data_IF_066897240072
#
_entry.id   IF_066897240072
#
_cell.length_a   1.000
_cell.length_b   1.000
_cell.length_c   1.000
_cell.angle_alpha   90.00
_cell.angle_beta   90.00
_cell.angle_gamma   90.00
#
_symmetry.space_group_name_H-M   'P 1'
#
loop_
_entity.id
_entity.type
_entity.pdbx_description
1 polymer ?
#
# COMPACT_ATOMS: atom_id res chain seq x y z
N UNK A 1 -22.40 -52.19 -13.26
CA UNK A 1 -23.50 -50.76 -13.72
C UNK A 1 -23.65 -50.02 -12.88
N UNK A 2 -23.48 -49.98 -11.64
CA UNK A 2 -24.09 -48.65 -10.81
C UNK A 2 -22.59 -47.72 -10.48
N UNK A 3 -21.25 -48.01 -11.04
CA UNK A 3 -20.05 -47.29 -10.65
C UNK A 3 -20.18 -45.67 -11.07
N UNK A 4 -21.11 -45.74 -12.62
CA UNK A 4 -20.64 -44.33 -13.01
C UNK A 4 -21.28 -43.13 -12.85
N UNK A 5 -22.04 -42.91 -11.60
CA UNK A 5 -22.64 -41.77 -10.65
C UNK A 5 -20.92 -41.18 -9.85
N UNK A 6 -20.11 -42.36 -9.53
CA UNK A 6 -19.27 -41.91 -8.48
C UNK A 6 -17.97 -40.80 -9.15
N UNK A 7 -18.00 -41.43 -10.93
CA UNK A 7 -16.78 -40.28 -11.72
C UNK A 7 -17.19 -39.11 -11.34
N UNK A 8 -18.93 -38.88 -11.27
CA UNK A 8 -19.17 -37.19 -12.05
C UNK A 8 -19.11 -36.63 -10.84
N UNK A 9 -19.03 -37.08 -9.74
CA UNK A 9 -18.88 -36.18 -8.09
C UNK A 9 -17.82 -35.95 -8.23
N UNK A 10 -16.46 -36.88 -8.40
CA UNK A 10 -15.22 -36.38 -8.65
C UNK A 10 -15.17 -35.20 -9.39
N UNK A 11 -15.30 -35.18 -10.57
CA UNK A 11 -15.26 -33.87 -11.53
C UNK A 11 -15.70 -32.50 -11.02
N UNK A 12 -16.65 -32.51 -9.92
CA UNK A 12 -17.69 -32.08 -9.84
C UNK A 12 -16.68 -30.90 -8.79
N UNK A 13 -15.99 -31.77 -7.76
CA UNK A 13 -15.18 -31.20 -6.59
C UNK A 13 -14.06 -30.57 -6.99
N UNK A 14 -13.36 -31.20 -7.92
CA UNK A 14 -11.68 -30.61 -8.72
C UNK A 14 -11.85 -29.07 -8.92
N UNK A 15 -13.12 -29.35 -9.88
CA UNK A 15 -13.59 -27.61 -10.50
C UNK A 15 -14.55 -27.01 -9.40
N UNK A 16 -14.42 -27.13 -8.05
CA UNK A 16 -14.94 -26.26 -7.03
C UNK A 16 -13.38 -25.69 -6.48
N UNK A 17 -12.65 -26.62 -6.43
CA UNK A 17 -11.49 -26.20 -5.77
C UNK A 17 -10.20 -25.64 -6.80
N UNK A 18 -10.56 -25.61 -7.80
CA UNK A 18 -10.24 -24.61 -8.91
C UNK A 18 -10.24 -22.97 -8.76
N UNK A 19 -11.52 -22.78 -8.63
CA UNK A 19 -12.08 -21.77 -8.83
C UNK A 19 -12.01 -21.14 -7.25
N UNK A 20 -11.99 -21.57 -5.85
CA UNK A 20 -11.49 -21.57 -4.73
C UNK A 20 -10.21 -20.37 -4.54
N UNK A 21 -8.97 -21.51 -5.46
CA UNK A 21 -7.89 -20.60 -5.51
C UNK A 21 -7.34 -19.73 -6.60
N UNK A 22 -8.13 -19.47 -7.81
CA UNK A 22 -8.06 -18.55 -8.05
C UNK A 22 -8.78 -17.08 -7.43
N UNK A 23 -10.20 -17.18 -7.08
CA UNK A 23 -10.44 -16.25 -6.08
C UNK A 23 -9.09 -15.76 -5.19
N UNK A 24 -8.89 -16.51 -4.18
CA UNK A 24 -7.22 -15.73 -3.55
C UNK A 24 -6.30 -15.73 -3.94
N UNK A 25 -5.88 -15.98 -5.35
CA UNK A 25 -5.30 -15.24 -6.26
C UNK A 25 -5.57 -13.83 -6.62
N UNK A 26 -6.68 -13.80 -7.00
CA UNK A 26 -7.13 -12.20 -7.44
C UNK A 26 -7.36 -11.50 -5.91
N UNK A 27 -7.17 -11.84 -4.64
CA UNK A 27 -7.55 -10.70 -3.75
C UNK A 27 -6.01 -10.63 -3.27
N UNK A 28 -5.08 -11.23 -3.48
CA UNK A 28 -3.14 -10.65 -3.50
C UNK A 28 -3.01 -10.35 -4.65
N UNK A 29 -4.15 -9.40 -5.40
CA UNK A 29 -2.85 -8.70 -6.51
C UNK A 29 -2.91 -7.20 -6.19
N UNK A 30 -3.25 -7.12 -4.51
CA UNK A 30 -3.11 -5.15 -4.59
C UNK A 30 -1.58 -4.63 -5.07
N UNK A 31 -1.26 -4.19 -6.24
CA UNK A 31 0.14 -3.41 -6.15
C UNK A 31 0.22 -2.02 -6.05
N UNK A 32 0.43 -0.90 -5.63
CA UNK A 32 1.01 0.45 -5.30
C UNK A 32 2.45 0.26 -6.28
N UNK A 33 3.38 -0.39 -6.83
CA UNK A 33 4.14 -0.27 -7.65
C UNK A 33 3.51 1.14 -8.33
N UNK A 34 4.85 2.55 -8.56
CA UNK A 34 4.52 3.49 -8.99
C UNK A 34 4.67 4.96 -8.44
N UNK A 35 4.70 5.75 -9.36
CA UNK A 35 4.71 7.36 -8.72
C UNK A 35 3.78 7.77 -8.53
N UNK A 36 3.48 8.62 -7.26
CA UNK A 36 2.02 8.77 -6.62
C UNK A 36 1.96 10.54 -5.89
N UNK A 37 1.29 10.98 -6.37
CA UNK A 37 0.96 12.19 -5.81
C UNK A 37 0.17 12.35 -5.12
N UNK A 38 0.65 13.05 -3.78
CA UNK A 38 0.30 12.90 -2.76
C UNK A 38 -0.61 14.19 -1.76
N UNK A 39 -1.26 14.66 -1.72
CA UNK A 39 -1.90 15.77 -0.67
C UNK A 39 -1.85 15.28 0.60
N UNK A 40 -0.80 16.39 1.29
CA UNK A 40 -0.87 15.95 3.06
C UNK A 40 -1.37 17.36 3.84
N UNK A 41 -1.93 17.21 4.87
CA UNK A 41 -2.74 18.38 5.81
C UNK A 41 -2.13 17.70 7.06
N UNK A 42 -1.98 18.64 7.87
CA UNK A 42 -1.08 18.67 9.26
C UNK A 42 -1.20 19.85 9.62
N UNK A 43 -1.27 19.55 11.09
CA UNK A 43 -1.34 20.81 11.93
C UNK A 43 -0.53 21.65 11.75
N UNK A 44 1.02 21.29 11.43
CA UNK A 44 1.81 21.58 11.01
C UNK A 44 2.16 22.49 9.61
N UNK A 45 0.79 22.12 9.03
CA UNK A 45 0.95 23.15 7.04
C UNK A 45 0.62 21.78 6.48
N UNK A 46 0.35 22.01 4.88
CA UNK A 46 0.16 21.33 4.11
C UNK A 46 1.33 21.10 2.78
N UNK A 47 1.56 19.89 2.19
CA UNK A 47 2.23 19.96 1.36
C UNK A 47 1.95 18.54 0.20
N UNK A 48 2.22 18.67 -1.54
CA UNK A 48 2.04 18.16 -1.98
C UNK A 48 3.05 17.18 -2.47
N UNK A 49 4.17 16.44 -1.60
CA UNK A 49 4.76 15.61 -2.26
C UNK A 49 4.90 14.42 -3.55
N UNK A 50 5.61 14.12 -3.83
CA UNK A 50 5.56 13.12 -5.14
C UNK A 50 6.65 11.86 -3.97
N UNK A 51 5.74 10.76 -3.77
CA UNK A 51 6.34 9.73 -3.49
C UNK A 51 6.35 8.38 -4.44
N UNK A 52 7.12 8.12 -4.91
CA UNK A 52 7.39 6.56 -5.64
C UNK A 52 7.43 5.39 -4.78
N UNK A 53 6.56 4.35 -4.77
CA UNK A 53 6.64 3.24 -4.30
C UNK A 53 7.08 2.42 -5.20
N UNK A 54 7.62 1.00 -4.37
CA UNK A 54 8.00 -0.03 -5.40
C UNK A 54 7.64 -0.74 -4.17
N UNK A 55 6.69 -2.00 -4.20
CA UNK A 55 5.94 -3.32 -3.65
C UNK A 55 6.80 -4.64 -3.93
N UNK A 56 7.21 -5.12 -3.09
CA UNK A 56 7.70 -6.58 -3.51
C UNK A 56 6.85 -7.12 -2.43
N UNK A 57 6.18 -8.41 -3.02
CA UNK A 57 5.08 -9.09 -2.18
C UNK A 57 4.39 -7.54 -0.95
N UNK A 58 4.91 -8.37 0.48
CA UNK A 58 4.29 -7.26 1.43
C UNK A 58 5.04 -6.52 1.22
N UNK A 59 6.16 -6.43 0.95
CA UNK A 59 6.81 -4.94 1.11
C UNK A 59 6.78 -3.98 0.81
N UNK A 60 7.23 -2.68 1.28
CA UNK A 60 7.20 -0.92 0.48
C UNK A 60 8.56 -0.84 0.58
N UNK A 61 9.52 -0.16 -0.49
CA UNK A 61 9.96 0.61 -0.37
C UNK A 61 9.82 1.91 -1.39
N UNK A 62 10.78 2.77 -1.48
CA UNK A 62 10.21 3.86 -2.09
C UNK A 62 11.13 5.26 -1.96
N UNK A 63 10.88 6.26 -2.40
CA UNK A 63 11.50 7.57 -2.63
C UNK A 63 10.43 8.78 -2.33
N UNK A 64 10.97 9.19 -1.45
CA UNK A 64 10.25 10.79 -0.83
C UNK A 64 11.02 12.24 -2.00
N UNK A 65 9.75 12.88 -2.38
CA UNK A 65 10.33 14.10 -3.06
C UNK A 65 9.19 15.22 -3.07
N UNK A 66 10.04 16.08 -2.22
CA UNK A 66 9.09 17.11 -1.47
C UNK A 66 9.65 18.32 -1.03
N UNK A 67 8.99 19.10 0.24
CA UNK A 67 9.60 20.23 0.35
C UNK A 67 10.95 20.25 0.99
N UNK A 68 10.73 18.49 1.75
CA UNK A 68 12.20 18.16 3.00
C UNK A 68 13.25 17.89 1.85
N UNK A 69 13.02 17.55 0.19
CA UNK A 69 14.03 17.52 -0.43
C UNK A 69 14.16 16.25 -0.79
N UNK A 70 14.95 15.51 -1.41
CA UNK A 70 14.61 13.93 -1.82
C UNK A 70 15.42 13.34 -0.42
N UNK A 71 14.51 12.10 0.05
CA UNK A 71 14.39 10.99 0.80
C UNK A 71 14.79 9.90 -0.06
N UNK A 72 15.67 8.72 0.32
CA UNK A 72 15.90 7.48 -0.21
C UNK A 72 16.14 6.60 1.12
N UNK A 73 14.88 5.64 1.22
CA UNK A 73 14.90 4.73 2.03
C UNK A 73 13.50 4.68 2.52
N UNK A 74 12.55 5.05 2.03
CA UNK A 74 11.08 5.12 2.75
C UNK A 74 11.21 3.52 2.45
N UNK A 75 10.37 2.78 3.44
CA UNK A 75 10.15 1.47 4.16
C UNK A 75 8.95 1.23 4.60
N UNK A 76 7.94 0.24 4.52
CA UNK A 76 7.16 -0.60 4.72
C UNK A 76 6.49 -1.48 4.85
N UNK A 77 5.51 -1.46 4.71
CA UNK A 77 4.62 -3.05 4.77
C UNK A 77 3.14 -2.73 3.65
N UNK A 78 2.81 -4.04 2.70
CA UNK A 78 1.41 -3.37 2.59
C UNK A 78 0.87 -5.20 2.66
N UNK A 79 -0.47 -4.95 3.32
CA UNK A 79 -1.04 -6.07 2.97
C UNK A 79 -2.35 -6.29 3.32
N UNK A 80 -3.22 -6.73 2.03
CA UNK A 80 -4.09 -6.54 2.18
C UNK A 80 -4.89 -5.62 1.21
N UNK A 81 -5.08 -4.12 1.53
CA UNK A 81 -5.33 -2.90 0.76
C UNK A 81 -4.83 -1.89 2.31
N UNK A 82 -4.12 -2.30 2.85
CA UNK A 82 -3.87 -1.67 3.89
C UNK A 82 -1.88 -1.65 4.14
N UNK A 83 -1.42 -0.31 4.18
CA UNK A 83 -0.18 -0.11 4.29
C UNK A 83 0.31 1.08 5.51
N UNK A 84 1.56 0.77 5.91
CA UNK A 84 2.19 1.58 6.68
C UNK A 84 3.87 1.95 5.88
N UNK A 85 4.11 3.28 6.16
CA UNK A 85 5.52 2.87 5.37
C UNK A 85 5.86 4.37 6.10
N UNK A 86 7.15 4.21 6.28
CA UNK A 86 8.34 5.29 7.09
C UNK A 86 9.17 5.70 6.83
N UNK A 87 9.80 7.17 6.60
CA UNK A 87 11.05 7.36 6.48
C UNK A 87 11.90 8.53 7.40
N UNK A 88 13.22 9.30 7.45
CA UNK A 88 13.38 10.00 8.32
C UNK A 88 13.84 11.37 7.67
N UNK A 89 13.28 12.89 7.78
CA UNK A 89 13.74 13.75 7.12
C UNK A 89 14.26 14.39 8.50
N UNK A 90 15.57 15.09 7.55
CA UNK A 90 15.83 16.46 8.02
C UNK A 90 15.77 17.43 7.72
N UNK A 91 14.91 18.86 9.29
CA UNK A 91 14.10 19.64 9.35
C UNK A 91 15.16 20.44 10.59
N UNK A 92 15.95 21.45 9.70
CA UNK A 92 16.31 22.23 10.59
C UNK A 92 17.86 21.66 11.40
N UNK A 93 18.16 20.78 11.05
CA UNK A 93 19.05 19.84 11.71
C UNK A 93 18.39 19.19 12.42
N UNK A 94 17.50 18.79 12.49
CA UNK A 94 16.48 17.76 13.50
C UNK A 94 15.84 16.39 12.48
N UNK A 95 16.26 15.32 13.32
CA UNK A 95 15.76 14.65 12.18
C UNK A 95 14.64 13.87 12.61
N UNK A 96 13.51 14.16 11.50
CA UNK A 96 12.01 13.37 11.84
C UNK A 96 11.36 12.67 11.15
N UNK A 97 11.19 11.86 12.18
CA UNK A 97 10.41 10.44 11.34
C UNK A 97 8.65 10.76 11.48
N UNK A 98 8.75 10.16 10.02
CA UNK A 98 7.25 10.24 9.20
C UNK A 98 6.77 8.93 8.97
N UNK A 99 5.86 8.90 9.61
CA UNK A 99 5.13 7.30 9.32
C UNK A 99 3.53 7.88 8.75
N UNK A 100 3.60 6.88 7.29
CA UNK A 100 1.94 6.82 6.43
C UNK A 100 1.66 5.67 7.09
N UNK A 101 0.25 5.95 7.14
CA UNK A 101 -0.63 4.95 7.48
C UNK A 101 -1.87 4.91 6.68
N UNK A 102 -2.53 3.88 5.51
CA UNK A 102 -3.46 4.01 5.03
C UNK A 102 -4.26 2.98 3.93
N UNK A 103 -5.00 3.28 3.84
CA UNK A 103 -5.59 2.40 2.67
C UNK A 103 -5.74 2.31 1.15
N UNK A 104 -5.42 1.40 0.49
CA UNK A 104 -6.11 1.45 -1.04
C UNK A 104 -7.07 1.44 -1.50
N UNK A 105 -7.75 2.93 -2.26
CA UNK A 105 -9.10 2.98 -2.62
C UNK A 105 -8.92 2.67 -4.15
N UNK A 106 -9.67 1.71 -4.50
CA UNK A 106 -9.50 1.72 -5.97
C UNK A 106 -7.96 1.19 -6.19
N UNK A 107 -7.99 1.25 -7.79
CA UNK A 107 -6.54 1.25 -8.22
C UNK A 107 -5.55 2.32 -8.87
N UNK A 108 -6.34 3.25 -8.13
CA UNK A 108 -5.49 4.80 -8.73
C UNK A 108 -5.68 6.03 -7.29
N UNK A 109 -5.70 5.54 -5.92
CA UNK A 109 -5.99 6.47 -5.34
C UNK A 109 -5.57 5.64 -3.85
N UNK A 110 -5.17 6.90 -2.97
CA UNK A 110 -4.80 5.77 -1.50
C UNK A 110 -5.20 7.43 -0.54
N UNK A 111 -5.44 6.87 0.43
CA UNK A 111 -5.64 7.39 1.98
C UNK A 111 -5.11 7.42 2.95
N UNK A 112 -5.23 8.02 3.72
CA UNK A 112 -5.02 7.32 5.67
C UNK A 112 -4.63 9.01 6.20
N UNK A 113 -3.80 8.52 7.45
CA UNK A 113 -3.16 9.49 8.82
C UNK A 113 -1.91 9.08 7.89
N UNK A 114 -1.06 10.70 8.54
CA UNK A 114 0.18 10.70 8.74
C UNK A 114 0.50 11.43 10.43
N UNK A 115 1.97 10.37 10.69
CA UNK A 115 2.24 11.12 11.87
C UNK A 115 3.83 11.40 11.96
N UNK A 116 4.00 12.80 12.17
CA UNK A 116 5.49 13.27 12.33
C UNK A 116 6.08 13.45 13.50
N UNK A 117 6.84 12.22 13.66
CA UNK A 117 7.43 12.44 14.98
C UNK A 117 6.99 12.32 15.83
N UNK A 118 5.67 12.18 16.45
CA UNK A 118 4.97 12.34 17.41
C UNK A 118 4.51 13.64 18.01
N UNK A 119 4.59 14.50 16.85
CA UNK A 119 4.78 16.03 17.50
C UNK A 119 3.65 16.52 16.82
N UNK A 120 3.19 16.27 15.24
CA UNK A 120 1.74 16.58 14.15
C UNK A 120 0.90 15.04 14.01
N UNK A 121 0.03 15.64 14.07
CA UNK A 121 -1.03 14.44 12.98
C UNK A 121 -1.99 15.00 11.81
N UNK A 122 -1.99 14.18 11.19
CA UNK A 122 -2.72 14.91 9.67
C UNK A 122 -3.27 13.35 8.97
N UNK A 123 -3.42 14.17 7.46
CA UNK A 123 -4.22 12.94 7.11
C UNK A 123 -3.72 13.21 5.68
N UNK A 124 -3.98 12.04 4.51
CA UNK A 124 -3.12 12.40 3.21
C UNK A 124 -3.98 11.70 2.41
N UNK A 125 -4.65 12.15 1.12
CA UNK A 125 -4.90 11.11 0.39
C UNK A 125 -3.73 10.90 -1.00
N UNK A 126 -4.03 10.40 -1.91
CA UNK A 126 -2.76 10.57 -2.59
C UNK A 126 -3.38 9.45 -4.17
N UNK A 127 -2.79 10.10 -5.17
CA UNK A 127 -3.36 9.83 -6.99
C UNK A 127 -2.21 9.11 -7.35
N UNK A 128 -2.20 8.43 -8.29
CA UNK A 128 -1.41 7.61 -8.93
C UNK A 128 -1.14 8.84 -10.19
N UNK A 129 -0.19 8.61 -10.57
CA UNK A 129 0.50 9.61 -11.54
C UNK A 129 0.80 8.51 -13.10
#
# INVERSE_FOLDING_TARGET
MTRRPFTVFATALAALAIAAAALAAQASKVDVTGKWMFNVETAAGSGTPTITLKQDGEKLTGHYSGQFGEIDGLAGTIKGGDFTFKFAADAQGTSLEFVYTGTVEGKDALKGKVNIAGLADGTFTAKKQ
#
